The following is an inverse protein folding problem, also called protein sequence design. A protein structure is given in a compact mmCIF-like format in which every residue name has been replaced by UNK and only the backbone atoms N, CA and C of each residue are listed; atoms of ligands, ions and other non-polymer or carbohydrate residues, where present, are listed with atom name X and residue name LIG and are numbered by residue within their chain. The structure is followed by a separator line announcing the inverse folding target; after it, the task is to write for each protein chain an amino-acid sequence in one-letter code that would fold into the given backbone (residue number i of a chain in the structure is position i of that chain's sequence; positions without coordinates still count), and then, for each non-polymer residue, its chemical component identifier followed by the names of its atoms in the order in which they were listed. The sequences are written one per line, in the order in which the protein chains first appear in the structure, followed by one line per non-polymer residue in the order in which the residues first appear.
data_IF_942558485547
#
_entry.id   IF_942558485547
#
_cell.length_a   1.000
_cell.length_b   1.000
_cell.length_c   1.000
_cell.angle_alpha   90.00
_cell.angle_beta   90.00
_cell.angle_gamma   90.00
#
_symmetry.space_group_name_H-M   'P 1'
#
loop_
_entity.id
_entity.type
_entity.pdbx_description
1 polymer ?
#
# COMPACT_ATOMS: atom_id res chain seq x y z
N UNK A 1 -4.29 -20.42 11.80
CA UNK A 1 -4.13 -19.29 12.09
C UNK A 1 -4.88 -18.14 11.43
N UNK A 2 -5.20 -17.17 12.61
CA UNK A 2 -5.99 -16.21 12.19
C UNK A 2 -4.68 -14.74 11.36
N UNK A 3 -5.10 -14.24 10.52
CA UNK A 3 -4.26 -13.47 9.69
C UNK A 3 -5.11 -12.39 9.32
N UNK A 4 -4.37 -10.83 9.70
CA UNK A 4 -4.98 -9.76 9.62
C UNK A 4 -4.45 -8.86 8.47
N UNK A 5 -5.15 -8.26 7.40
CA UNK A 5 -4.38 -7.28 6.63
C UNK A 5 -4.91 -6.16 7.01
N UNK A 6 -4.25 -4.80 7.20
CA UNK A 6 -4.47 -3.88 7.29
C UNK A 6 -4.10 -2.81 6.32
N UNK A 7 -4.56 -2.27 5.41
CA UNK A 7 -4.38 -1.13 4.36
C UNK A 7 -5.13 0.20 4.10
N UNK A 8 -4.77 0.99 3.17
CA UNK A 8 -4.98 2.18 3.17
C UNK A 8 -6.20 2.08 2.70
N UNK A 9 -5.74 1.30 1.19
CA UNK A 9 -6.94 0.65 0.40
C UNK A 9 -6.91 -0.33 -0.30
N UNK A 10 -7.72 -1.03 -1.08
CA UNK A 10 -7.66 -2.16 -1.62
C UNK A 10 -7.22 -1.72 -3.37
N UNK A 11 -6.28 -1.27 -3.78
CA UNK A 11 -6.40 -0.65 -5.15
C UNK A 11 -6.46 -1.82 -6.22
N UNK A 12 -5.59 -3.04 -6.05
CA UNK A 12 -5.66 -4.14 -7.37
C UNK A 12 -6.41 -4.84 -7.20
N UNK A 13 -7.22 -5.36 -6.07
CA UNK A 13 -7.85 -6.40 -5.89
C UNK A 13 -6.70 -7.51 -4.86
N UNK A 14 -5.47 -7.58 -4.61
CA UNK A 14 -4.31 -8.40 -4.09
C UNK A 14 -4.94 -9.12 -2.70
N UNK A 15 -5.56 -8.06 -2.22
CA UNK A 15 -6.27 -8.49 -0.55
C UNK A 15 -6.99 -9.36 -0.78
N UNK A 16 -8.17 -9.63 -1.52
CA UNK A 16 -8.92 -10.80 -2.28
C UNK A 16 -8.41 -11.87 -2.32
N UNK A 17 -7.25 -11.58 -3.02
CA UNK A 17 -6.31 -12.62 -3.91
C UNK A 17 -5.56 -13.63 -2.44
N UNK A 18 -4.51 -12.74 -1.71
CA UNK A 18 -4.14 -12.94 -0.54
C UNK A 18 -5.21 -13.52 0.35
N UNK A 19 -6.50 -13.40 0.71
CA UNK A 19 -7.40 -13.73 1.60
C UNK A 19 -7.82 -15.41 0.82
N UNK A 20 -8.13 -15.12 -0.33
CA UNK A 20 -8.42 -16.99 -0.99
C UNK A 20 -7.29 -17.64 -0.56
N UNK A 21 -5.93 -17.19 -0.76
CA UNK A 21 -4.63 -17.94 -0.93
C UNK A 21 -4.70 -18.41 0.35
N UNK A 22 -4.90 -17.55 1.83
CA UNK A 22 -5.14 -18.07 2.80
C UNK A 22 -6.26 -19.26 3.60
N UNK A 23 -7.13 -18.92 2.89
CA UNK A 23 -8.43 -19.58 3.61
C UNK A 23 -8.38 -21.13 2.59
N UNK A 24 -8.00 -20.86 1.21
CA UNK A 24 -7.82 -22.56 0.61
C UNK A 24 -6.12 -22.81 1.47
N UNK A 25 -5.42 -22.47 2.27
CA UNK A 25 -4.57 -23.25 3.20
C UNK A 25 -5.14 -23.62 4.43
N UNK A 26 -6.63 -23.27 4.66
CA UNK A 26 -7.30 -23.52 6.42
C UNK A 26 -6.81 -22.33 7.09
N UNK A 27 -6.75 -21.39 6.79
CA UNK A 27 -6.04 -20.20 7.28
C UNK A 27 -7.73 -18.90 7.67
N UNK A 28 -7.62 -18.33 8.43
CA UNK A 28 -8.43 -17.29 8.96
C UNK A 28 -8.06 -15.78 8.27
N UNK A 29 -8.23 -15.18 7.64
CA UNK A 29 -7.98 -14.22 6.77
C UNK A 29 -8.87 -12.96 6.61
N UNK A 30 -8.97 -11.83 7.20
CA UNK A 30 -9.48 -10.63 7.15
C UNK A 30 -8.93 -9.31 6.62
N UNK A 31 -9.09 -8.51 5.85
CA UNK A 31 -8.95 -7.07 6.12
C UNK A 31 -9.24 -6.14 6.08
N UNK A 32 -8.84 -5.09 6.58
CA UNK A 32 -9.08 -3.45 7.02
C UNK A 32 -9.25 -2.38 6.10
N UNK A 33 -9.18 -2.21 5.63
CA UNK A 33 -9.01 -0.43 4.74
C UNK A 33 -9.18 0.38 5.30
N UNK A 34 -8.21 1.68 5.24
CA UNK A 34 -8.82 2.95 5.90
C UNK A 34 -10.04 3.91 5.26
N UNK A 35 -10.06 3.66 3.80
CA UNK A 35 -10.73 4.55 2.59
C UNK A 35 -10.93 4.03 1.91
N UNK A 36 -12.03 3.69 0.80
CA UNK A 36 -12.94 3.62 -0.25
C UNK A 36 -11.81 3.18 -1.08
N UNK A 37 -11.75 1.78 -2.08
CA UNK A 37 -11.28 1.80 -3.03
C UNK A 37 -11.81 2.60 -4.44
N UNK A 38 -11.06 2.73 -5.41
CA UNK A 38 -11.47 3.59 -6.43
C UNK A 38 -12.39 2.65 -7.80
N UNK A 39 -11.73 1.30 -7.34
CA UNK A 39 -11.90 0.09 -8.40
C UNK A 39 -13.60 -0.66 -7.62
N UNK A 40 -14.16 -1.36 -8.33
CA UNK A 40 -14.55 -2.44 -8.03
C UNK A 40 -14.69 -3.78 -7.39
N UNK A 41 -13.07 -3.63 -6.24
CA UNK A 41 -12.97 -4.65 -5.60
C UNK A 41 -13.24 -4.95 -3.89
N UNK A 42 -14.08 -6.20 -3.73
CA UNK A 42 -14.23 -6.29 -2.14
C UNK A 42 -13.33 -5.38 -1.34
N UNK A 43 -13.58 -4.45 -0.80
CA UNK A 43 -12.87 -3.36 -0.19
C UNK A 43 -12.58 -4.34 1.85
N UNK A 44 -13.12 -5.00 1.78
CA UNK A 44 -12.76 -5.70 3.14
C UNK A 44 -14.06 -4.96 4.38
N UNK A 45 -13.28 -5.08 5.65
CA UNK A 45 -13.79 -4.00 6.70
C UNK A 45 -13.34 -2.61 6.05
N UNK A 46 -14.38 -1.75 5.84
CA UNK A 46 -13.72 -0.34 5.09
C UNK A 46 -14.18 0.70 6.06
N UNK A 47 -13.32 1.55 7.18
CA UNK A 47 -13.01 2.40 7.75
C UNK A 47 -13.40 3.62 7.37
N UNK A 48 -13.64 3.46 6.25
CA UNK A 48 -14.32 5.46 5.63
C UNK A 48 -13.69 6.65 6.58
N UNK A 49 -12.58 6.01 6.47
CA UNK A 49 -11.83 7.56 7.37
C UNK A 49 -11.94 8.40 6.60
N UNK A 50 -11.75 10.05 7.38
CA UNK A 50 -11.91 11.32 6.56
C UNK A 50 -10.34 11.82 6.38
N UNK A 51 -10.22 13.02 5.74
CA UNK A 51 -9.14 13.87 5.89
C UNK A 51 -8.41 13.09 4.60
N UNK A 52 -7.99 11.90 4.31
CA UNK A 52 -7.46 11.13 3.09
C UNK A 52 -8.45 10.94 1.64
N UNK A 53 -7.94 11.67 0.60
CA UNK A 53 -9.07 10.77 -0.46
C UNK A 53 -7.88 10.74 -1.64
N UNK A 54 -8.26 9.69 -2.77
CA UNK A 54 -7.65 9.43 -3.74
C UNK A 54 -8.10 10.46 -4.61
N UNK A 55 -9.28 11.55 -4.46
CA UNK A 55 -9.66 12.14 -5.37
C UNK A 55 -8.42 13.55 -5.90
N UNK A 56 -8.91 13.92 -7.22
CA UNK A 56 -7.51 14.62 -8.04
C UNK A 56 -7.68 16.13 -7.47
N UNK A 57 -8.91 16.78 -6.72
CA UNK A 57 -8.37 17.92 -6.34
C UNK A 57 -7.75 18.07 -4.91
N UNK A 58 -7.67 17.05 -4.30
CA UNK A 58 -6.85 16.26 -3.19
C UNK A 58 -5.58 15.97 -3.06
N UNK A 59 -5.04 15.47 -4.42
CA UNK A 59 -3.96 15.07 -4.92
C UNK A 59 -3.31 16.06 -5.49
N UNK A 60 -3.73 17.22 -5.96
CA UNK A 60 -3.71 18.50 -6.56
C UNK A 60 -2.56 19.27 -5.31
N UNK A 61 -3.77 19.70 -4.52
CA UNK A 61 -3.17 20.27 -3.35
C UNK A 61 -1.99 19.73 -2.82
N UNK A 62 -2.01 18.58 -2.60
CA UNK A 62 -0.88 18.25 -1.44
C UNK A 62 0.27 17.81 -2.60
N UNK A 63 0.30 17.36 -3.68
CA UNK A 63 1.45 18.14 -4.71
C UNK A 63 1.69 19.21 -4.11
N UNK A 64 1.22 20.26 -4.80
CA UNK A 64 1.57 21.40 -4.72
C UNK A 64 2.49 21.91 -3.38
N UNK A 65 1.57 21.56 -2.37
CA UNK A 65 2.14 21.32 -0.96
C UNK A 65 3.19 21.21 -0.86
N UNK A 66 3.13 19.92 -1.57
CA UNK A 66 4.95 19.12 -1.39
C UNK A 66 6.23 19.97 -2.37
N UNK A 67 6.03 20.28 -3.21
CA UNK A 67 6.50 21.06 -4.28
C UNK A 67 6.78 22.41 -3.47
N UNK A 68 6.52 22.92 -2.21
CA UNK A 68 6.95 23.78 -1.43
C UNK A 68 7.84 23.63 -0.71
N UNK A 69 8.02 22.60 0.32
CA UNK A 69 8.85 21.59 0.91
C UNK A 69 10.02 20.47 0.15
N UNK A 70 10.04 20.36 -1.05
CA UNK A 70 10.64 19.02 -1.59
C UNK A 70 11.57 19.43 -2.96
N UNK A 71 10.76 20.73 -3.56
CA UNK A 71 11.04 21.15 -4.81
C UNK A 71 10.10 20.70 -6.21
N UNK A 72 10.20 21.40 -6.89
CA UNK A 72 9.93 20.99 -8.56
C UNK A 72 9.18 19.70 -8.12
N UNK A 73 9.72 18.38 -8.03
CA UNK A 73 9.41 17.39 -8.42
C UNK A 73 7.95 16.96 -7.03
N UNK A 74 7.69 17.58 -6.15
CA UNK A 74 6.80 17.53 -5.30
C UNK A 74 6.63 16.31 -4.85
N UNK A 75 5.68 15.40 -4.84
CA UNK A 75 5.09 14.36 -3.95
C UNK A 75 5.97 13.43 -4.93
N UNK A 76 6.88 13.35 -5.81
CA UNK A 76 7.36 12.27 -6.65
C UNK A 76 9.06 12.30 -6.49
N UNK A 77 9.67 13.16 -5.72
CA UNK A 77 10.65 13.14 -5.00
C UNK A 77 11.32 12.37 -4.31
N UNK A 78 12.53 11.38 -4.58
CA UNK A 78 12.86 10.32 -4.04
C UNK A 78 13.54 11.08 -3.00
N UNK A 79 13.38 9.88 -2.05
CA UNK A 79 13.76 10.19 -0.43
C UNK A 79 14.97 9.45 -0.35
N UNK A 80 16.16 9.81 0.14
CA UNK A 80 17.47 8.97 1.05
C UNK A 80 17.54 8.42 1.93
N UNK A 81 18.02 7.52 2.37
CA UNK A 81 17.86 6.66 3.42
C UNK A 81 18.24 5.03 2.75
N UNK A 82 18.42 3.83 4.38
CA UNK A 82 18.32 2.45 3.99
C UNK A 82 18.14 1.91 5.39
N UNK A 83 16.60 1.98 5.62
CA UNK A 83 15.42 2.31 4.72
C UNK A 83 15.22 3.80 4.95
N UNK A 84 14.66 4.33 3.64
CA UNK A 84 14.28 5.90 3.61
C UNK A 84 13.13 6.03 4.90
N UNK A 85 13.50 6.77 6.22
CA UNK A 85 12.37 7.24 6.95
C UNK A 85 11.19 8.59 7.23
N UNK A 86 10.77 7.82 7.01
CA UNK A 86 9.31 9.10 7.38
C UNK A 86 9.52 10.14 8.44
N UNK A 87 9.33 11.74 7.75
CA UNK A 87 9.39 12.72 8.65
C UNK A 87 8.39 13.66 8.47
N UNK A 88 7.59 14.49 9.08
CA UNK A 88 6.90 15.57 8.86
C UNK A 88 7.91 16.66 8.01
N UNK A 89 7.99 17.62 7.34
CA UNK A 89 8.23 18.60 6.70
C UNK A 89 8.43 19.67 7.13
N UNK A 90 7.04 19.75 8.11
CA UNK A 90 7.04 20.88 8.91
C UNK A 90 6.23 20.72 9.78
N UNK A 91 6.31 21.98 10.81
CA UNK A 91 5.52 21.59 12.09
C UNK A 91 3.56 21.55 11.43
N UNK A 92 3.38 22.11 10.73
CA UNK A 92 1.93 22.31 10.47
C UNK A 92 1.20 21.11 9.81
N UNK A 93 2.29 20.36 9.21
CA UNK A 93 2.20 18.46 9.15
C UNK A 93 2.11 17.96 10.03
N UNK A 94 2.72 17.77 10.46
CA UNK A 94 2.94 17.20 12.08
C UNK A 94 1.59 17.69 12.63
N UNK A 95 1.37 18.61 12.92
CA UNK A 95 0.05 19.25 13.60
C UNK A 95 -1.20 18.62 12.94
N UNK A 96 -1.43 18.21 11.97
CA UNK A 96 -2.16 18.13 10.34
C UNK A 96 -2.11 16.50 11.00
N UNK A 97 -1.36 15.62 10.79
CA UNK A 97 -1.39 13.98 11.18
C UNK A 97 -1.71 13.68 12.67
N UNK A 98 -1.51 14.71 13.45
CA UNK A 98 -1.97 14.86 15.17
C UNK A 98 -3.16 14.37 15.19
N UNK A 99 -4.27 15.87 14.60
CA UNK A 99 -5.11 16.30 14.32
C UNK A 99 -5.99 14.86 13.59
N UNK A 100 -5.57 14.35 12.61
CA UNK A 100 -6.38 13.34 11.47
C UNK A 100 -6.05 12.14 11.90
N UNK A 101 -5.32 11.77 13.28
CA UNK A 101 -4.70 10.78 14.09
C UNK A 101 -5.90 10.48 15.34
N UNK A 102 -6.37 12.04 16.33
CA UNK A 102 -7.62 12.21 16.95
C UNK A 102 -8.69 11.93 16.51
N UNK A 103 -8.71 12.50 15.24
CA UNK A 103 -10.38 12.52 14.58
C UNK A 103 -10.38 10.91 14.27
N UNK A 104 -9.63 9.91 13.90
CA UNK A 104 -10.18 8.78 13.39
C UNK A 104 -9.77 8.13 14.59
N UNK A 105 -9.39 8.21 15.82
CA UNK A 105 -9.51 7.73 17.16
C UNK A 105 -10.74 6.89 17.23
N UNK A 106 -11.69 8.06 17.01
CA UNK A 106 -13.11 7.88 17.62
C UNK A 106 -14.12 6.67 16.94
N UNK A 107 -13.34 6.18 15.64
CA UNK A 107 -13.93 5.55 14.74
C UNK A 107 -13.27 3.82 14.53
N UNK A 108 -11.70 4.26 14.58
CA UNK A 108 -10.57 3.25 15.02
C UNK A 108 -10.41 2.37 16.35
N UNK A 109 -10.80 2.88 17.59
CA UNK A 109 -11.01 2.03 19.05
C UNK A 109 -12.33 1.08 18.61
N UNK A 110 -13.32 1.96 18.34
CA UNK A 110 -14.66 1.35 17.99
C UNK A 110 -14.57 0.06 17.42
N UNK A 111 -13.74 0.20 16.05
CA UNK A 111 -13.58 -0.81 15.30
C UNK A 111 -12.65 -2.09 15.60
N UNK A 112 -12.33 -1.26 16.52
CA UNK A 112 -10.90 -2.69 17.30
C UNK A 112 -11.44 -3.38 17.99
N UNK A 113 -12.93 -2.88 18.82
CA UNK A 113 -13.78 -3.50 19.99
C UNK A 113 -14.38 -4.18 18.97
N UNK A 114 -15.15 -3.84 18.55
CA UNK A 114 -15.96 -4.74 17.48
C UNK A 114 -15.71 -6.22 16.68
N UNK A 115 -14.88 -5.85 16.15
CA UNK A 115 -14.07 -7.07 15.17
C UNK A 115 -13.21 -7.50 16.20
N UNK A 116 -12.75 -7.34 17.56
CA UNK A 116 -12.34 -8.04 18.39
C UNK A 116 -10.07 -8.12 17.26
N UNK A 117 -10.11 -6.78 16.92
CA UNK A 117 -8.58 -6.80 16.39
C UNK A 117 -7.63 -7.62 17.01
N UNK A 118 -7.71 -7.43 18.05
CA UNK A 118 -6.40 -7.65 18.53
C UNK A 118 -5.82 -9.59 18.82
N UNK A 119 -7.48 -10.17 18.44
CA UNK A 119 -7.06 -11.64 18.61
C UNK A 119 -6.69 -12.03 17.52
N UNK A 120 -5.69 -11.56 16.55
CA UNK A 120 -5.23 -12.66 14.95
C UNK A 120 -3.67 -12.88 15.50
N UNK A 121 -3.30 -13.88 14.59
CA UNK A 121 -1.52 -14.32 15.47
C UNK A 121 -0.78 -13.69 14.44
N UNK A 122 -1.30 -12.86 13.34
CA UNK A 122 -0.48 -12.50 12.31
C UNK A 122 -1.23 -11.10 11.62
N UNK A 123 -0.42 -9.90 11.75
CA UNK A 123 -0.57 -8.81 10.90
C UNK A 123 0.12 -8.33 10.00
N UNK A 124 -0.55 -8.13 8.69
CA UNK A 124 0.11 -7.43 7.19
C UNK A 124 -0.19 -5.98 7.40
N UNK A 125 0.75 -5.30 7.52
CA UNK A 125 0.78 -3.67 7.57
C UNK A 125 0.89 -3.51 6.05
N UNK A 126 0.11 -3.40 5.04
CA UNK A 126 0.70 -3.14 3.50
C UNK A 126 0.88 -1.43 3.28
N UNK A 127 1.65 -0.66 3.12
CA UNK A 127 2.55 -0.27 3.23
C UNK A 127 3.16 0.39 4.42
N UNK A 128 3.18 0.07 5.21
CA UNK A 128 3.69 -0.14 6.45
C UNK A 128 3.34 1.47 7.31
N UNK A 129 1.87 1.70 7.43
CA UNK A 129 0.95 2.83 7.71
C UNK A 129 0.54 2.82 8.79
N UNK A 130 -0.10 1.04 8.71
CA UNK A 130 -1.32 1.12 10.06
C UNK A 130 -2.24 1.67 10.47
N UNK A 131 -2.86 1.99 11.34
CA UNK A 131 -3.81 2.78 11.96
C UNK A 131 -3.61 3.77 12.42
N UNK A 132 -2.26 4.57 12.62
CA UNK A 132 -1.65 5.84 13.24
C UNK A 132 -0.84 5.86 12.86
N UNK A 133 -0.31 7.05 12.28
CA UNK A 133 1.05 7.92 12.12
C UNK A 133 1.92 7.54 12.79
N UNK A 134 1.46 7.33 14.66
CA UNK A 134 2.54 7.12 15.42
C UNK A 134 2.86 5.58 15.47
N UNK A 135 2.41 4.86 14.94
CA UNK A 135 2.35 3.33 15.10
C UNK A 135 1.58 2.55 16.22
N UNK A 136 1.15 3.42 17.03
CA UNK A 136 0.73 2.99 18.50
C UNK A 136 0.18 1.67 18.69
N UNK A 137 -0.94 1.22 17.35
CA UNK A 137 -1.67 0.17 17.29
C UNK A 137 -1.02 -1.01 17.10
N UNK A 138 0.39 -1.05 16.55
CA UNK A 138 1.63 -2.02 15.93
C UNK A 138 2.40 -2.35 17.19
N UNK A 139 2.91 -0.72 17.93
CA UNK A 139 3.37 -0.97 19.07
C UNK A 139 2.57 -1.87 20.04
N UNK A 140 1.59 -2.19 20.07
CA UNK A 140 0.82 -2.82 21.09
C UNK A 140 0.53 -4.12 20.73
N UNK A 141 0.69 -4.22 19.37
CA UNK A 141 0.42 -5.97 18.97
C UNK A 141 1.91 -6.57 19.20
N UNK A 142 2.86 -5.78 18.71
CA UNK A 142 4.36 -5.98 19.39
C UNK A 142 4.62 -6.29 20.80
N UNK A 143 4.19 -5.47 21.77
CA UNK A 143 4.07 -5.38 23.17
C UNK A 143 3.29 -6.92 23.19
N UNK A 144 1.89 -7.18 22.96
CA UNK A 144 1.34 -8.41 23.01
C UNK A 144 2.34 -9.98 22.39
N UNK A 145 3.19 -9.81 21.78
CA UNK A 145 3.78 -10.61 21.29
C UNK A 145 3.27 -11.20 19.43
N UNK A 146 2.41 -10.15 19.12
CA UNK A 146 1.75 -11.07 17.89
C UNK A 146 3.11 -10.62 16.49
N UNK A 147 2.91 -11.55 15.57
CA UNK A 147 3.90 -11.40 14.53
C UNK A 147 2.90 -10.17 13.24
N UNK A 148 4.22 -9.50 12.96
CA UNK A 148 4.11 -8.23 12.06
C UNK A 148 4.77 -8.49 11.22
N UNK A 149 3.95 -8.47 9.84
CA UNK A 149 4.56 -8.44 8.15
C UNK A 149 4.12 -6.60 8.04
N UNK A 150 5.58 -6.45 7.38
CA UNK A 150 5.26 -5.40 6.66
C UNK A 150 5.31 -5.30 4.63
N UNK A 151 4.08 -4.86 4.13
CA UNK A 151 4.59 -5.18 2.86
C UNK A 151 4.70 -3.90 1.82
N UNK A 152 6.12 -3.23 1.81
CA UNK A 152 6.11 -2.11 0.98
C UNK A 152 6.13 -1.77 -0.35
N UNK A 153 6.04 -1.05 -0.97
CA UNK A 153 5.50 -0.80 -2.27
C UNK A 153 6.08 0.68 -2.69
N UNK A 154 6.48 1.18 -4.18
CA UNK A 154 6.86 2.26 -4.28
C UNK A 154 7.13 3.61 -3.65
N UNK A 155 5.69 4.02 -3.28
CA UNK A 155 5.35 5.16 -2.65
C UNK A 155 6.14 5.28 -1.21
N UNK A 156 6.20 3.85 -0.43
CA UNK A 156 6.72 3.62 0.69
C UNK A 156 8.26 4.24 0.44
N UNK A 157 8.91 3.24 -0.25
CA UNK A 157 10.25 3.47 -0.10
C UNK A 157 10.77 4.41 -0.89
N UNK A 158 10.41 5.15 -2.08
CA UNK A 158 10.77 5.73 -3.06
C UNK A 158 10.77 6.79 -2.02
N UNK A 159 9.35 7.68 -2.40
CA UNK A 159 8.84 8.58 -1.70
C UNK A 159 8.68 9.23 -0.18
N UNK A 160 8.41 8.40 0.45
CA UNK A 160 7.49 8.82 1.72
C UNK A 160 8.79 8.26 3.00
N UNK A 161 9.25 7.45 2.59
CA UNK A 161 10.09 6.47 3.93
C UNK A 161 8.92 5.96 5.01
N UNK A 162 9.59 4.87 5.77
CA UNK A 162 8.98 4.06 6.74
C UNK A 162 8.17 5.05 7.96
N UNK A 163 7.34 4.16 8.61
CA UNK A 163 7.47 4.68 9.99
C UNK A 163 8.60 3.84 10.83
N UNK A 164 9.59 4.64 11.36
CA UNK A 164 9.99 3.77 12.01
C UNK A 164 9.48 2.82 12.90
N UNK A 165 8.57 3.43 14.09
CA UNK A 165 7.95 3.23 15.12
C UNK A 165 7.16 1.44 14.80
N UNK A 166 6.67 1.36 13.37
CA UNK A 166 6.60 0.28 12.79
C UNK A 166 7.50 -1.16 12.13
N UNK A 167 8.63 -0.12 11.80
CA UNK A 167 9.47 -0.94 11.19
C UNK A 167 10.31 -1.32 11.76
N UNK A 168 10.15 -1.11 13.10
CA UNK A 168 11.03 -1.34 13.98
C UNK A 168 11.09 -2.89 14.60
N UNK A 169 9.51 -3.40 14.53
CA UNK A 169 9.19 -3.68 15.48
C UNK A 169 8.26 -4.70 14.49
N UNK A 170 8.54 -5.01 13.13
CA UNK A 170 8.37 -6.02 12.12
C UNK A 170 9.05 -6.98 12.03
N UNK A 171 8.70 -8.21 11.83
CA UNK A 171 9.13 -9.59 11.91
C UNK A 171 10.18 -9.87 10.77
N UNK A 172 8.98 -9.43 9.71
CA UNK A 172 9.33 -10.07 8.30
C UNK A 172 8.74 -8.60 7.44
N UNK A 173 9.65 -7.82 6.54
CA UNK A 173 9.30 -6.82 5.62
C UNK A 173 9.36 -7.68 4.13
N UNK A 174 8.77 -7.42 3.59
CA UNK A 174 8.60 -7.86 1.92
C UNK A 174 8.31 -6.54 0.90
N UNK A 175 8.64 -7.09 -0.49
CA UNK A 175 8.20 -5.89 -1.68
C UNK A 175 7.48 -7.06 -2.81
N UNK A 176 7.00 -6.70 -3.54
CA UNK A 176 7.14 -7.24 -5.03
C UNK A 176 7.49 -6.66 -5.97
N UNK A 177 8.13 -5.36 -5.96
CA UNK A 177 9.02 -4.21 -6.33
C UNK A 177 10.56 -4.59 -6.37
N UNK A 178 11.40 -5.59 -7.65
CA UNK A 178 12.61 -5.69 -7.39
C UNK A 178 13.62 -4.76 -6.86
N UNK A 179 13.32 -3.16 -7.85
CA UNK A 179 14.45 -2.23 -7.55
C UNK A 179 14.14 -1.77 -5.78
N UNK A 180 13.00 -2.23 -5.00
CA UNK A 180 13.19 -1.69 -3.81
C UNK A 180 13.56 -2.87 -2.78
N UNK A 181 14.38 -3.95 -3.30
CA UNK A 181 15.01 -4.60 -2.81
C UNK A 181 16.55 -3.75 -1.82
N UNK A 182 16.97 -2.95 -2.89
CA UNK A 182 17.71 -2.32 -2.96
C UNK A 182 17.72 -0.88 -1.48
N UNK A 183 16.33 -0.58 -1.42
CA UNK A 183 16.04 0.55 -0.27
C UNK A 183 15.63 -0.13 0.84
N UNK A 184 16.03 -1.17 1.27
CA UNK A 184 15.89 -1.51 2.66
C UNK A 184 16.57 -2.95 3.01
N UNK A 185 17.05 -2.92 4.27
CA UNK A 185 17.99 -3.87 4.63
C UNK A 185 17.43 -5.26 4.84
N UNK A 186 16.56 -5.45 5.36
CA UNK A 186 15.72 -6.32 5.69
C UNK A 186 14.79 -6.62 4.77
N UNK A 187 14.47 -6.51 3.77
CA UNK A 187 13.38 -6.87 2.77
C UNK A 187 13.53 -7.96 2.07
N UNK A 188 12.74 -8.51 2.03
CA UNK A 188 12.43 -9.93 0.90
C UNK A 188 11.60 -9.50 -0.60
N UNK A 189 11.83 -10.55 -1.46
CA UNK A 189 10.71 -10.99 -2.70
C UNK A 189 9.69 -11.28 -2.22
N UNK A 190 8.64 -10.91 -2.21
CA UNK A 190 7.29 -11.96 -2.54
C UNK A 190 6.59 -11.47 -3.67
N UNK A 191 6.19 -12.82 -4.59
CA UNK A 191 5.30 -12.47 -5.86
C UNK A 191 3.82 -12.32 -5.41
N UNK A 192 3.04 -11.63 -6.57
CA UNK A 192 2.12 -11.21 -6.27
C UNK A 192 1.49 -12.25 -6.35
N UNK A 193 -0.02 -12.71 -6.13
CA UNK A 193 -1.10 -13.81 -6.32
C UNK A 193 -1.69 -13.50 -7.99
N UNK A 194 -1.60 -14.63 -8.10
CA UNK A 194 -2.45 -14.45 -9.79
C UNK A 194 -3.40 -15.69 -9.49
N UNK A 195 -4.56 -15.19 -10.18
CA UNK A 195 -5.66 -16.55 -10.31
C UNK A 195 -5.20 -16.98 -11.66
N UNK A 196 -4.69 -17.98 -11.85
CA UNK A 196 -4.35 -18.84 -12.74
C UNK A 196 -6.05 -19.43 -13.77
N UNK A 197 -6.62 -19.92 -12.56
CA UNK A 197 -7.88 -20.80 -13.24
C UNK A 197 -8.98 -19.85 -13.89
N UNK A 198 -8.83 -18.72 -13.94
CA UNK A 198 -9.94 -17.34 -14.86
C UNK A 198 -9.71 -17.64 -16.50
N UNK A 199 -8.41 -17.97 -16.54
CA UNK A 199 -7.43 -17.53 -17.89
C UNK A 199 -7.62 -18.89 -18.80
N UNK A 200 -7.76 -19.00 -19.86
CA UNK A 200 -7.18 -19.67 -20.59
C UNK A 200 -6.41 -19.08 -21.81
N UNK A 201 -5.08 -19.51 -21.75
CA UNK A 201 -3.87 -18.77 -22.85
C UNK A 201 -4.61 -19.39 -24.21
N UNK A 202 -4.06 -17.88 -25.44
CA UNK A 202 -4.53 -18.24 -26.77
C UNK A 202 -3.12 -18.07 -27.15
N UNK A 203 -2.48 -19.56 -27.56
CA UNK A 203 -1.25 -19.14 -28.33
C UNK A 203 -1.37 -18.68 -30.21
N UNK A 204 -2.71 -19.01 -30.52
CA UNK A 204 -3.21 -18.16 -32.03
C UNK A 204 -3.22 -16.64 -31.76
N UNK A 205 -1.94 -16.39 -33.02
CA UNK A 205 -1.41 -15.25 -33.78
C UNK A 205 -2.72 -14.15 -34.66
N UNK A 206 -3.19 -13.39 -34.01
CA UNK A 206 -4.25 -12.91 -34.86
C UNK A 206 -3.71 -12.15 -36.08
N UNK A 207 -4.42 -12.21 -36.98
CA UNK A 207 -3.89 -10.86 -38.24
C UNK A 207 -5.20 -10.16 -38.68
N UNK A 208 -5.01 -9.20 -38.40
CA UNK A 208 -3.89 -8.60 -38.18
C UNK A 208 -3.30 -8.57 -36.64
N UNK A 209 -1.97 -8.16 -36.91
CA UNK A 209 -1.36 -8.36 -34.90
C UNK A 209 -2.29 -7.66 -34.01
N UNK A 210 -2.47 -7.94 -32.72
CA UNK A 210 -3.16 -6.96 -31.60
C UNK A 210 -1.96 -6.84 -30.59
N UNK A 211 -1.57 -5.42 -30.49
CA UNK A 211 -0.95 -5.03 -29.24
C UNK A 211 -1.58 -4.20 -28.53
N UNK A 212 -1.11 -4.83 -27.24
CA UNK A 212 -1.96 -4.32 -26.10
C UNK A 212 -0.91 -3.30 -24.96
N UNK A 213 -1.27 -2.00 -24.42
CA UNK A 213 -0.49 -1.83 -23.64
C UNK A 213 -1.68 -0.88 -22.62
N UNK A 214 -1.18 -1.63 -21.45
CA UNK A 214 -2.53 -1.10 -20.51
C UNK A 214 -1.82 -0.41 -18.95
N UNK A 215 -0.78 1.13 -19.10
CA UNK A 215 -0.88 1.60 -17.72
C UNK A 215 -1.31 1.47 -17.04
N UNK A 216 -1.09 1.76 -16.01
CA UNK A 216 -1.78 2.95 -14.94
C UNK A 216 -1.40 4.10 -15.06
N UNK A 217 -0.12 4.64 -15.14
CA UNK A 217 0.34 5.77 -15.59
C UNK A 217 1.21 5.49 -16.80
N UNK A 218 1.16 6.60 -17.71
CA UNK A 218 1.82 6.30 -18.95
C UNK A 218 3.13 6.74 -18.82
N UNK A 219 3.45 7.83 -18.50
CA UNK A 219 4.70 8.52 -17.56
C UNK A 219 5.66 7.52 -17.14
N UNK A 220 5.31 6.86 -16.09
CA UNK A 220 6.08 6.26 -15.19
C UNK A 220 6.05 5.04 -16.08
N UNK A 221 5.48 4.70 -17.07
CA UNK A 221 5.75 2.88 -17.88
C UNK A 221 6.33 3.56 -19.70
N UNK A 222 7.27 4.31 -19.76
CA UNK A 222 8.07 4.35 -20.55
C UNK A 222 6.76 4.50 -21.90
N UNK A 223 5.30 5.07 -21.84
CA UNK A 223 4.41 4.32 -23.00
C UNK A 223 4.93 5.48 -23.93
N UNK A 224 5.50 6.53 -24.21
CA UNK A 224 5.82 7.72 -25.50
C UNK A 224 6.81 7.18 -25.90
N UNK A 225 7.81 5.60 -25.51
CA UNK A 225 8.80 4.75 -26.33
C UNK A 225 7.91 3.98 -27.53
N UNK A 226 7.16 3.06 -26.09
CA UNK A 226 6.08 1.79 -26.25
C UNK A 226 5.21 2.03 -27.67
N UNK A 227 4.69 3.64 -27.68
CA UNK A 227 3.50 3.72 -28.48
C UNK A 227 3.78 3.58 -29.98
N UNK A 228 4.92 4.54 -30.44
CA UNK A 228 5.73 4.93 -32.00
C UNK A 228 6.31 3.30 -32.38
N UNK A 229 7.28 2.26 -31.70
CA UNK A 229 7.22 1.33 -31.86
C UNK A 229 6.16 0.38 -32.27
N UNK A 230 4.87 0.28 -31.54
CA UNK A 230 3.79 -0.08 -31.72
C UNK A 230 3.28 0.85 -33.00
N UNK A 231 2.97 1.61 -33.65
CA UNK A 231 2.76 2.38 -34.93
C UNK A 231 3.37 1.41 -35.78
N UNK A 232 4.61 1.51 -35.79
CA UNK A 232 5.45 0.75 -37.26
C UNK A 232 5.53 -0.84 -37.17
N UNK A 233 4.75 -1.38 -36.24
CA UNK A 233 4.74 -3.13 -36.48
C UNK A 233 3.57 -3.68 -36.78
N UNK A 234 2.10 -2.63 -36.41
CA UNK A 234 0.82 -3.05 -36.27
C UNK A 234 0.47 -2.55 -37.77
#
# INVERSE_FOLDING_TARGET
MKILYISPENTVGTLNLWKKAHEKRGNHCDFVTLYPTKHDYDPGYCLNLPLISTDSLYLKFRHKYYQYYKGIEGSFKEKGGFPPVWKANSYLERQYFRFRDWLWHFKIEKTIEELDLYNYDIYHIEWGLGFYRDGRFVKKLAEMGKHIVCGYHGQDLRIRGVIEAIDNVSDLNVTSELDLLEKHPNIKYLFLPFETNKYHANFTVNNPIRICHSPTNRYFKGSDTIIPICEQIA
#
